data_IF_227479089544
#
_entry.id   IF_227479089544
#
_cell.length_a   1.000
_cell.length_b   1.000
_cell.length_c   1.000
_cell.angle_alpha   90.00
_cell.angle_beta   90.00
_cell.angle_gamma   90.00
#
_symmetry.space_group_name_H-M   'P 1'
#
loop_
_entity.id
_entity.type
_entity.pdbx_description
1 polymer ?
#
# COMPACT_ATOMS: atom_id res chain seq x y z
N UNK A 1 -12.65 12.12 -8.94
CA UNK A 1 -12.51 13.11 -10.63
C UNK A 1 -12.05 12.13 -11.63
N UNK A 2 -13.34 12.40 -12.51
CA UNK A 2 -12.35 11.80 -13.94
C UNK A 2 -12.78 12.97 -14.85
N UNK A 3 -11.29 12.72 -14.97
CA UNK A 3 -10.71 13.71 -16.55
C UNK A 3 -10.96 13.02 -17.83
N UNK A 4 -10.92 13.52 -18.40
CA UNK A 4 -10.98 13.60 -20.33
C UNK A 4 -9.91 13.68 -20.57
N UNK A 5 -8.97 13.26 -21.49
CA UNK A 5 -7.94 13.79 -22.24
C UNK A 5 -7.99 12.85 -23.42
N UNK A 6 -7.11 13.15 -24.47
CA UNK A 6 -6.54 12.64 -25.58
C UNK A 6 -4.80 12.16 -25.65
N UNK A 7 -5.48 10.46 -25.80
CA UNK A 7 -4.35 9.72 -26.16
C UNK A 7 -3.44 9.76 -27.56
N UNK A 8 -2.25 10.33 -27.72
CA UNK A 8 -2.28 10.36 -28.77
C UNK A 8 -0.65 9.54 -28.91
N UNK A 9 -0.13 8.75 -29.14
CA UNK A 9 1.26 7.41 -29.49
C UNK A 9 1.26 7.14 -30.51
N UNK A 10 2.35 6.84 -31.46
CA UNK A 10 3.23 6.27 -32.26
C UNK A 10 4.36 5.18 -32.33
N UNK A 11 4.45 4.17 -32.63
CA UNK A 11 5.34 3.00 -32.14
C UNK A 11 5.61 2.33 -33.62
N UNK A 12 6.30 2.03 -34.53
CA UNK A 12 6.37 0.81 -35.28
C UNK A 12 5.17 0.26 -35.98
N UNK A 13 4.15 0.90 -36.68
CA UNK A 13 3.08 0.34 -37.03
C UNK A 13 2.12 0.37 -36.25
N UNK A 14 2.17 1.32 -34.67
CA UNK A 14 1.27 1.18 -34.23
C UNK A 14 1.00 2.96 -34.27
N UNK A 15 -0.52 2.89 -34.05
CA UNK A 15 -1.05 4.65 -34.30
C UNK A 15 -1.88 4.28 -32.92
N UNK A 16 -2.17 4.96 -32.17
CA UNK A 16 -3.20 5.34 -31.37
C UNK A 16 -3.33 7.16 -30.88
N UNK A 17 -4.65 7.16 -31.52
CA UNK A 17 -5.26 8.74 -31.67
C UNK A 17 -6.66 8.61 -30.49
N UNK A 18 -6.61 8.54 -29.42
CA UNK A 18 -8.22 7.95 -28.76
C UNK A 18 -8.84 9.28 -27.80
N UNK A 19 -9.66 9.62 -27.53
CA UNK A 19 -10.41 10.23 -26.58
C UNK A 19 -10.35 9.18 -25.44
N UNK A 20 -9.77 9.51 -24.35
CA UNK A 20 -9.53 8.31 -23.29
C UNK A 20 -10.27 9.10 -21.54
N UNK A 21 -10.57 8.50 -20.80
CA UNK A 21 -10.71 8.64 -19.55
C UNK A 21 -9.98 8.34 -18.23
N UNK A 22 -9.57 9.22 -17.69
CA UNK A 22 -8.84 8.75 -16.63
C UNK A 22 -9.37 9.19 -15.22
N UNK A 23 -9.59 8.26 -14.65
CA UNK A 23 -9.51 8.38 -12.92
C UNK A 23 -8.26 7.73 -12.44
N UNK A 24 -8.23 8.53 -11.41
CA UNK A 24 -6.92 8.23 -10.05
C UNK A 24 -7.67 7.49 -9.30
N UNK A 25 -6.50 6.65 -9.22
CA UNK A 25 -6.44 4.98 -8.11
C UNK A 25 -5.72 5.64 -7.10
N UNK A 26 -6.32 5.50 -5.70
CA UNK A 26 -5.57 5.96 -4.67
C UNK A 26 -5.88 4.39 -3.44
N UNK A 27 -5.33 4.47 -2.81
CA UNK A 27 -5.51 2.78 -1.89
C UNK A 27 -6.89 3.40 -1.19
N UNK A 28 -6.70 4.67 -0.51
CA UNK A 28 -8.34 5.46 -0.05
C UNK A 28 -9.49 5.06 -0.87
N UNK A 29 -9.60 4.91 -2.63
CA UNK A 29 -10.80 4.64 -3.34
C UNK A 29 -11.20 2.83 -3.16
N UNK A 30 -9.91 2.23 -3.25
CA UNK A 30 -10.10 0.83 -3.18
C UNK A 30 -10.28 0.22 -2.34
N UNK A 31 -10.05 0.56 -1.34
CA UNK A 31 -10.56 -0.09 0.14
C UNK A 31 -10.19 1.25 1.49
N UNK A 32 -12.01 1.44 1.67
CA UNK A 32 -11.77 2.50 2.83
C UNK A 32 -11.70 2.22 3.96
N UNK A 33 -10.97 2.91 4.77
CA UNK A 33 -9.75 2.65 5.95
C UNK A 33 -11.13 2.72 7.34
N UNK A 34 -10.86 1.56 8.17
CA UNK A 34 -12.15 1.31 9.37
C UNK A 34 -12.48 2.88 9.55
N UNK A 35 -13.95 3.00 9.86
CA UNK A 35 -14.11 3.75 10.86
C UNK A 35 -14.14 3.87 12.51
N UNK A 36 -13.00 4.56 12.96
CA UNK A 36 -12.46 4.26 14.44
C UNK A 36 -12.89 5.62 15.12
N UNK A 37 -13.57 5.16 16.45
CA UNK A 37 -13.39 6.11 17.29
C UNK A 37 -12.48 5.86 18.25
N UNK A 38 -11.57 7.26 18.88
CA UNK A 38 -10.74 6.68 20.15
C UNK A 38 -11.53 7.23 21.13
N UNK A 39 -11.51 6.29 22.21
CA UNK A 39 -11.46 6.90 24.04
C UNK A 39 -10.08 6.65 24.57
N UNK A 40 -10.57 7.76 26.00
CA UNK A 40 -9.65 8.24 26.96
C UNK A 40 -10.26 6.94 27.83
N UNK A 41 -8.72 6.25 28.07
CA UNK A 41 -9.27 4.81 28.70
C UNK A 41 -9.60 5.06 30.49
N UNK A 42 -9.24 6.47 31.23
CA UNK A 42 -9.39 7.35 32.15
C UNK A 42 -11.08 7.12 32.81
N UNK A 43 -11.59 7.71 31.75
CA UNK A 43 -13.27 8.38 31.81
C UNK A 43 -14.24 7.77 30.80
N UNK A 44 -13.94 6.95 29.91
CA UNK A 44 -14.59 6.61 28.54
C UNK A 44 -14.85 7.66 27.72
N UNK A 45 -14.70 8.70 27.81
CA UNK A 45 -14.89 10.17 26.79
C UNK A 45 -14.17 9.39 25.57
N UNK A 46 -15.08 10.27 24.35
CA UNK A 46 -14.09 10.19 23.12
C UNK A 46 -12.99 11.66 23.06
N UNK A 47 -12.05 11.31 22.45
CA UNK A 47 -11.15 11.73 22.13
C UNK A 47 -10.99 12.15 21.09
N UNK A 48 -10.91 13.32 20.61
CA UNK A 48 -10.72 14.15 19.39
C UNK A 48 -9.92 14.78 18.87
N UNK A 49 -9.11 14.68 17.62
CA UNK A 49 -7.83 15.63 17.72
C UNK A 49 -8.44 16.71 17.42
N UNK A 50 -7.39 17.81 18.07
CA UNK A 50 -7.17 19.10 18.14
C UNK A 50 -5.99 20.03 17.41
N UNK A 51 -6.34 20.93 16.86
CA UNK A 51 -5.04 21.85 16.13
C UNK A 51 -4.72 22.60 17.30
N UNK A 52 -3.45 22.92 17.28
CA UNK A 52 -3.26 23.97 18.04
C UNK A 52 -1.39 24.80 17.41
N UNK A 53 -1.43 25.79 18.11
CA UNK A 53 -0.45 26.91 18.24
C UNK A 53 0.96 26.49 18.81
N UNK A 54 1.64 25.95 18.50
CA UNK A 54 2.81 25.43 19.42
C UNK A 54 3.49 26.54 20.09
N UNK A 55 3.86 27.41 19.76
CA UNK A 55 4.83 28.70 20.22
C UNK A 55 3.45 29.19 21.72
N UNK A 56 2.17 29.28 21.39
CA UNK A 56 1.32 29.91 22.44
C UNK A 56 0.38 28.59 23.04
N UNK A 57 0.07 28.00 22.42
CA UNK A 57 -0.82 26.79 23.39
C UNK A 57 -2.67 26.70 22.91
N UNK A 58 -2.49 28.06 22.14
CA UNK A 58 -3.82 27.91 21.27
C UNK A 58 -4.75 27.31 20.28
N UNK A 59 -5.66 26.57 20.84
CA UNK A 59 -6.47 25.91 19.88
C UNK A 59 -6.99 26.42 18.50
N UNK A 60 -6.19 26.21 17.19
CA UNK A 60 -6.69 26.75 15.86
C UNK A 60 -7.38 25.65 15.24
N UNK A 61 -8.45 26.57 14.03
CA UNK A 61 -8.82 25.54 12.96
C UNK A 61 -7.75 25.05 12.54
N UNK A 62 -6.40 25.97 12.19
CA UNK A 62 -5.34 25.04 11.08
C UNK A 62 -4.40 25.82 12.04
N UNK A 63 -3.24 24.56 12.55
CA UNK A 63 -1.81 24.79 13.25
C UNK A 63 -0.79 23.95 13.15
N UNK A 64 0.32 24.24 13.56
CA UNK A 64 1.73 23.60 13.05
C UNK A 64 1.69 22.23 14.50
N UNK A 65 0.91 21.87 15.75
CA UNK A 65 0.99 21.46 16.08
C UNK A 65 -0.57 20.16 16.62
N UNK A 66 -0.52 18.96 17.04
CA UNK A 66 -1.62 18.83 17.11
C UNK A 66 -1.47 17.64 18.16
N UNK A 67 -2.97 17.70 19.41
CA UNK A 67 -3.35 16.63 20.40
C UNK A 67 -4.19 16.32 20.33
N UNK A 68 -4.29 15.38 21.17
CA UNK A 68 -6.15 14.11 21.55
C UNK A 68 -6.29 15.04 22.84
N UNK A 69 -7.97 15.42 22.54
CA UNK A 69 -8.20 16.25 23.78
C UNK A 69 -9.53 15.44 23.91
N UNK A 70 -9.88 15.19 25.08
CA UNK A 70 -11.46 14.36 25.14
C UNK A 70 -12.76 15.42 25.54
N UNK A 71 -13.89 15.18 25.95
CA UNK A 71 -15.16 16.23 25.29
C UNK A 71 -15.01 17.25 26.57
N UNK A 72 -14.02 17.03 27.52
CA UNK A 72 -13.82 18.11 28.70
C UNK A 72 -12.76 19.01 28.38
N UNK A 73 -12.47 19.00 27.15
CA UNK A 73 -11.26 19.72 26.63
C UNK A 73 -9.59 18.87 27.27
N UNK A 74 -9.76 17.92 27.90
CA UNK A 74 -8.48 17.50 28.79
C UNK A 74 -7.13 17.26 27.84
N UNK A 75 -6.24 16.95 27.61
CA UNK A 75 -5.36 16.50 26.67
C UNK A 75 -4.65 15.24 27.17
N UNK A 76 -5.46 13.99 26.31
CA UNK A 76 -4.90 12.99 26.45
C UNK A 76 -4.08 11.95 25.76
N UNK A 77 -3.18 11.48 26.96
CA UNK A 77 -1.88 11.02 26.37
C UNK A 77 -1.71 9.52 26.12
N UNK A 78 -0.77 9.74 25.08
CA UNK A 78 -0.75 8.38 24.05
C UNK A 78 -0.66 6.66 24.73
N UNK A 79 -0.56 6.67 26.20
CA UNK A 79 -0.75 5.69 26.25
C UNK A 79 -2.31 5.43 27.29
N UNK A 80 -3.26 6.15 27.22
CA UNK A 80 -4.65 6.22 27.71
C UNK A 80 -5.30 6.60 26.66
N UNK A 81 -5.20 6.52 24.88
CA UNK A 81 -6.18 6.23 24.08
C UNK A 81 -6.39 4.44 23.85
N UNK A 82 -7.83 4.54 23.90
CA UNK A 82 -8.48 3.27 23.40
C UNK A 82 -8.88 3.25 22.00
N UNK A 83 -8.41 2.65 20.58
CA UNK A 83 -9.37 2.09 19.97
C UNK A 83 -10.00 1.47 19.55
N UNK A 84 -11.57 2.26 18.51
CA UNK A 84 -12.07 1.03 18.44
C UNK A 84 -12.81 1.35 16.76
N UNK A 85 -13.15 0.33 16.38
CA UNK A 85 -13.74 0.07 15.18
C UNK A 85 -15.16 0.05 15.32
N UNK A 86 -16.09 0.79 14.03
CA UNK A 86 -17.35 1.30 14.83
C UNK A 86 -17.88 -0.08 13.65
N UNK A 87 -18.25 -1.06 13.46
CA UNK A 87 -18.73 -2.21 12.39
C UNK A 87 -20.79 -2.32 13.26
N UNK A 88 -21.53 -1.67 11.81
CA UNK A 88 -22.75 -1.80 12.17
C UNK A 88 -23.20 -1.10 13.27
N UNK A 89 -23.05 0.14 13.91
CA UNK A 89 -23.04 0.90 14.74
C UNK A 89 -22.38 0.39 16.14
N UNK A 90 -21.83 -1.07 16.09
CA UNK A 90 -21.43 -1.18 17.48
C UNK A 90 -19.54 -0.92 17.04
N UNK A 91 -18.94 -0.34 18.64
CA UNK A 91 -17.86 -0.51 18.81
C UNK A 91 -17.33 -1.55 19.21
N UNK A 92 -16.44 -1.96 19.14
CA UNK A 92 -15.22 -3.13 18.61
C UNK A 92 -13.40 -2.64 19.32
N UNK A 93 -12.98 -3.27 20.45
CA UNK A 93 -11.99 -2.89 20.13
C UNK A 93 -10.66 -3.33 19.43
N UNK A 94 -9.41 -2.50 19.00
CA UNK A 94 -8.76 -2.78 18.23
C UNK A 94 -7.67 -2.38 18.70
N UNK A 95 -6.31 -2.85 18.62
CA UNK A 95 -5.38 -2.82 18.51
C UNK A 95 -4.46 -1.96 17.51
N UNK A 96 -3.51 -1.32 18.13
CA UNK A 96 -2.90 -0.69 16.31
C UNK A 96 -1.76 -1.52 16.64
N UNK A 97 -1.21 -1.92 14.70
CA UNK A 97 -0.38 -2.29 14.18
C UNK A 97 1.01 -1.50 14.44
N UNK A 98 2.04 -2.62 15.28
CA UNK A 98 3.22 -2.34 15.55
C UNK A 98 4.23 -2.14 14.56
N UNK A 99 5.62 -0.72 14.90
CA UNK A 99 6.28 -0.84 13.37
C UNK A 99 6.92 -2.19 13.12
N UNK A 100 6.87 -2.31 12.25
CA UNK A 100 7.93 -3.60 11.72
C UNK A 100 9.27 -3.16 10.88
N UNK A 101 9.79 -2.03 10.74
CA UNK A 101 10.80 -1.17 10.10
C UNK A 101 11.27 -0.72 11.35
N UNK A 102 12.81 -0.56 11.20
CA UNK A 102 13.71 0.22 12.54
C UNK A 102 14.57 -0.89 13.17
N UNK A 103 15.26 -0.44 14.10
CA UNK A 103 16.55 -0.85 14.77
C UNK A 103 16.12 -2.03 15.71
N UNK A 104 16.50 -3.60 15.66
CA UNK A 104 16.11 -4.47 16.13
C UNK A 104 15.17 -4.94 15.96
N UNK A 105 13.94 -4.84 14.98
CA UNK A 105 13.06 -5.30 14.15
C UNK A 105 13.30 -6.31 13.32
N UNK A 106 12.68 -7.26 12.97
CA UNK A 106 12.29 -8.76 12.05
C UNK A 106 11.13 -8.92 11.16
N UNK A 107 11.84 -8.57 9.60
CA UNK A 107 10.79 -8.73 9.02
C UNK A 107 10.58 -9.97 8.53
N UNK A 108 9.04 -10.38 8.89
CA UNK A 108 9.13 -11.86 8.53
C UNK A 108 8.43 -12.39 7.26
N UNK A 109 8.47 -13.26 6.12
CA UNK A 109 7.35 -12.96 5.24
C UNK A 109 5.60 -13.62 5.39
N UNK A 110 5.41 -13.23 5.60
CA UNK A 110 3.34 -13.79 5.62
C UNK A 110 2.94 -14.69 4.66
N UNK A 111 3.37 -14.60 3.40
CA UNK A 111 3.21 -14.95 2.03
C UNK A 111 4.49 -14.94 0.86
N UNK A 112 4.05 -16.04 0.06
CA UNK A 112 5.10 -15.78 -1.58
C UNK A 112 3.58 -15.46 -2.28
N UNK A 113 3.97 -14.72 -3.56
CA UNK A 113 3.20 -14.41 -4.36
C UNK A 113 4.46 -14.34 -5.99
N UNK A 114 3.35 -14.60 -7.05
CA UNK A 114 3.95 -14.78 -8.33
C UNK A 114 4.12 -13.41 -9.12
N UNK A 115 5.30 -13.07 -9.26
CA UNK A 115 5.91 -11.58 -9.72
C UNK A 115 4.81 -11.67 -10.70
N UNK A 116 4.23 -12.06 -11.70
CA UNK A 116 3.56 -12.02 -12.61
C UNK A 116 2.42 -11.03 -11.94
N UNK A 117 2.08 -11.47 -11.03
CA UNK A 117 0.57 -10.61 -10.00
C UNK A 117 1.17 -9.39 -9.76
N UNK A 118 2.14 -8.91 -9.90
CA UNK A 118 2.64 -7.28 -9.11
C UNK A 118 1.75 -6.77 -10.05
N UNK A 119 1.61 -6.65 -11.11
CA UNK A 119 0.79 -5.39 -11.76
C UNK A 119 -0.91 -5.50 -11.49
N UNK A 120 -1.33 -6.16 -10.05
CA UNK A 120 -2.78 -6.40 -9.63
C UNK A 120 -2.57 -5.61 -8.32
N UNK A 121 -0.89 -5.13 -8.27
CA UNK A 121 -0.86 -4.30 -6.43
C UNK A 121 -1.11 -2.90 -7.09
N UNK A 122 -1.68 -1.82 -6.07
CA UNK A 122 -1.96 -0.50 -6.09
C UNK A 122 -0.60 -0.12 -5.31
N UNK A 123 0.75 0.05 -6.35
CA UNK A 123 2.12 0.51 -5.29
C UNK A 123 1.97 1.95 -4.94
N UNK A 124 1.73 2.16 -3.57
CA UNK A 124 2.07 3.34 -2.93
C UNK A 124 3.45 4.41 -3.24
N UNK A 125 4.35 3.33 -2.40
CA UNK A 125 6.08 4.18 -1.99
C UNK A 125 6.55 2.58 -2.75
N UNK A 126 7.89 3.17 -2.86
CA UNK A 126 9.03 1.99 -3.03
C UNK A 126 10.18 2.55 -2.00
N UNK A 127 11.18 1.19 -1.77
CA UNK A 127 11.68 1.23 -0.69
C UNK A 127 12.76 0.84 -1.40
N UNK A 128 14.12 0.64 -1.02
CA UNK A 128 15.67 -0.16 -1.51
C UNK A 128 15.99 -0.24 -0.13
N UNK A 129 16.49 -1.97 -0.37
CA UNK A 129 16.80 -2.65 0.91
C UNK A 129 18.28 -2.81 0.26
N UNK A 130 19.12 -3.23 1.38
CA UNK A 130 20.61 -3.78 0.95
C UNK A 130 21.03 -4.09 2.07
N UNK A 131 22.58 -4.92 2.18
CA UNK A 131 22.96 -5.71 3.33
C UNK A 131 23.74 -4.61 4.21
N UNK A 132 24.10 -4.96 5.67
CA UNK A 132 24.78 -4.15 6.54
C UNK A 132 26.11 -4.63 6.29
N UNK A 133 26.30 -5.52 5.74
CA UNK A 133 27.53 -5.76 5.43
C UNK A 133 27.81 -7.22 4.10
N UNK A 134 28.83 -7.24 4.38
CA UNK A 134 29.05 -8.54 2.78
C UNK A 134 28.42 -10.20 3.08
N UNK A 135 27.95 -10.17 4.38
CA UNK A 135 27.24 -11.74 4.53
C UNK A 135 26.07 -11.37 4.07
N UNK A 136 25.52 -10.43 4.95
CA UNK A 136 23.98 -9.72 4.53
C UNK A 136 23.78 -9.69 3.13
N UNK A 137 24.74 -9.04 2.06
CA UNK A 137 24.68 -8.86 1.29
C UNK A 137 24.28 -10.10 -0.05
N UNK A 138 25.33 -11.38 0.46
CA UNK A 138 25.42 -12.78 0.08
C UNK A 138 24.06 -13.53 0.31
N UNK A 139 23.07 -13.38 1.50
CA UNK A 139 22.16 -13.72 1.98
C UNK A 139 20.89 -12.91 0.84
N UNK A 140 20.97 -11.94 0.58
CA UNK A 140 20.28 -10.88 -0.12
C UNK A 140 20.11 -11.49 -1.66
N UNK A 141 21.63 -11.35 -2.20
CA UNK A 141 21.74 -11.92 -3.48
C UNK A 141 20.92 -13.56 -3.48
N UNK A 142 21.10 -14.50 -2.67
CA UNK A 142 20.32 -15.89 -2.67
C UNK A 142 18.76 -15.74 -2.22
N UNK A 143 18.50 -14.63 -1.79
CA UNK A 143 17.19 -14.41 -2.34
C UNK A 143 16.59 -14.29 -3.71
N UNK A 144 17.78 -13.21 -4.02
CA UNK A 144 17.15 -12.15 -5.53
C UNK A 144 17.13 -13.63 -6.28
N UNK A 145 18.19 -14.25 -6.13
CA UNK A 145 18.26 -15.65 -7.18
C UNK A 145 16.98 -16.48 -7.42
N UNK A 146 17.09 -16.73 -5.68
CA UNK A 146 15.54 -17.78 -5.69
C UNK A 146 14.33 -17.06 -6.57
N UNK A 147 13.68 -15.57 -6.45
CA UNK A 147 12.72 -14.77 -6.61
C UNK A 147 12.98 -15.20 -8.32
N UNK A 148 14.45 -14.65 -8.69
CA UNK A 148 14.32 -14.60 -10.16
C UNK A 148 13.94 -16.15 -10.97
N UNK A 149 14.79 -16.74 -10.55
CA UNK A 149 14.59 -18.45 -10.73
C UNK A 149 13.25 -19.12 -10.27
N UNK A 150 11.98 -18.87 -9.20
CA UNK A 150 10.86 -19.42 -9.11
C UNK A 150 10.02 -18.38 -9.60
N UNK A 151 9.84 -17.15 -9.76
CA UNK A 151 9.21 -15.87 -10.38
C UNK A 151 7.99 -16.26 -9.11
N UNK A 152 8.79 -15.86 -7.64
CA UNK A 152 7.89 -15.81 -6.54
C UNK A 152 8.30 -14.81 -6.11
N UNK A 153 7.98 -13.86 -5.30
CA UNK A 153 8.17 -12.35 -4.42
C UNK A 153 7.70 -13.19 -2.89
N UNK A 154 8.28 -12.89 -1.96
CA UNK A 154 8.52 -12.59 -0.11
C UNK A 154 7.17 -11.59 0.06
N UNK A 155 6.03 -11.37 0.47
CA UNK A 155 5.07 -10.40 1.26
C UNK A 155 5.51 -10.07 2.53
N UNK A 156 5.87 -8.81 2.95
CA UNK A 156 6.48 -8.84 4.30
C UNK A 156 5.53 -7.30 4.89
N UNK A 157 5.02 -7.77 6.22
CA UNK A 157 4.31 -6.40 6.71
C UNK A 157 4.86 -5.05 6.97
N UNK A 158 4.57 -4.34 6.23
CA UNK A 158 5.25 -2.87 6.41
C UNK A 158 4.82 -1.84 7.29
N UNK A 159 5.13 -1.59 8.28
CA UNK A 159 4.68 -0.39 9.43
C UNK A 159 6.15 0.41 9.67
N UNK A 160 6.04 1.35 9.68
CA UNK A 160 6.65 2.59 9.56
C UNK A 160 6.61 3.01 11.26
N UNK A 161 5.50 3.19 11.66
CA UNK A 161 4.90 4.04 13.17
C UNK A 161 3.45 3.27 13.44
N UNK A 162 3.49 3.59 14.45
CA UNK A 162 1.75 2.60 15.04
C UNK A 162 0.94 3.25 14.57
N UNK A 163 -0.12 1.98 13.65
CA UNK A 163 -1.10 2.76 12.91
C UNK A 163 -2.05 1.83 12.97
N UNK A 164 -3.11 1.79 12.63
CA UNK A 164 -4.29 1.15 12.47
C UNK A 164 -4.62 0.34 11.40
N UNK A 165 -3.44 0.89 9.76
CA UNK A 165 -3.95 0.34 8.87
C UNK A 165 -2.23 -0.94 8.62
N UNK A 166 -2.56 -1.55 8.11
CA UNK A 166 -1.13 -2.24 7.94
C UNK A 166 -0.93 -2.34 6.32
N UNK A 167 0.38 -2.09 6.02
CA UNK A 167 0.91 -1.86 4.61
C UNK A 167 1.47 -3.16 4.39
N UNK A 168 1.92 -3.92 3.16
CA UNK A 168 2.49 -4.53 2.87
C UNK A 168 3.34 -4.78 1.90
N UNK A 169 4.89 -4.65 2.10
CA UNK A 169 6.06 -4.70 1.25
C UNK A 169 6.28 -5.72 0.41
N UNK A 170 6.17 -5.70 -1.08
CA UNK A 170 6.57 -6.83 -1.82
C UNK A 170 7.81 -7.26 -1.99
N UNK A 171 8.68 -7.76 -1.72
CA UNK A 171 10.15 -7.94 -2.06
C UNK A 171 10.52 -8.87 -3.69
N UNK A 172 11.15 -7.45 -4.14
CA UNK A 172 11.84 -8.36 -5.29
C UNK A 172 13.63 -7.52 -5.83
N UNK A 173 14.15 -8.52 -6.15
CA UNK A 173 15.17 -8.03 -6.69
C UNK A 173 15.30 -7.21 -8.40
N UNK A 174 16.15 -6.21 -7.78
CA UNK A 174 16.19 -4.98 -9.96
C UNK A 174 17.45 -5.43 -9.55
N UNK A 175 18.35 -6.10 -10.79
CA UNK A 175 19.47 -6.38 -11.46
C UNK A 175 19.82 -5.64 -12.21
N UNK A 176 20.79 -4.35 -12.36
CA UNK A 176 21.82 -3.63 -13.11
C UNK A 176 22.81 -4.22 -13.93
N UNK A 177 22.91 -3.23 -15.27
CA UNK A 177 24.00 -3.95 -16.30
C UNK A 177 25.44 -3.98 -15.77
N UNK A 178 25.59 -3.29 -14.70
CA UNK A 178 27.13 -3.41 -13.96
C UNK A 178 26.77 -4.38 -13.13
N UNK A 179 26.37 -5.68 -13.02
CA UNK A 179 26.56 -7.03 -12.22
C UNK A 179 25.90 -6.63 -10.41
N UNK A 180 25.23 -5.47 -10.50
CA UNK A 180 24.88 -4.69 -9.33
C UNK A 180 23.10 -5.28 -9.06
N UNK A 181 22.90 -5.14 -7.92
CA UNK A 181 21.88 -6.04 -7.68
C UNK A 181 20.81 -5.03 -6.27
N UNK A 182 19.96 -4.59 -6.19
CA UNK A 182 19.38 -3.78 -4.75
C UNK A 182 17.90 -4.93 -4.96
N UNK A 183 17.51 -4.77 -3.71
CA UNK A 183 15.93 -5.45 -3.07
C UNK A 183 15.36 -4.13 -3.16
N UNK A 184 14.07 -4.06 -3.91
CA UNK A 184 12.93 -3.03 -3.87
C UNK A 184 11.80 -3.90 -3.27
N UNK A 185 11.17 -3.05 -2.43
CA UNK A 185 10.54 -3.19 -1.31
C UNK A 185 8.63 -2.26 -2.18
N UNK A 186 8.22 -2.44 -2.92
CA UNK A 186 7.62 -2.03 -3.48
C UNK A 186 5.91 -2.27 -2.00
N UNK A 187 5.74 -0.61 -1.39
CA UNK A 187 4.68 -0.92 -0.64
C UNK A 187 3.18 -0.68 -0.86
N UNK A 188 2.44 -1.78 -0.84
CA UNK A 188 1.05 -1.48 -1.25
C UNK A 188 -0.03 -1.64 0.08
N UNK A 189 -0.75 -1.33 0.14
CA UNK A 189 -2.38 -1.44 0.72
C UNK A 189 -3.62 -2.59 0.04
N UNK A 190 -3.44 -2.30 -1.01
CA UNK A 190 -4.56 -2.90 -1.81
C UNK A 190 -4.61 -3.33 -3.24
N UNK A 191 -5.19 -4.50 -3.72
CA UNK A 191 -4.78 -4.70 -5.16
C UNK A 191 -5.77 -3.38 -5.82
N UNK A 192 -5.45 -3.29 -7.40
CA UNK A 192 -5.99 -2.57 -8.08
C UNK A 192 -7.12 -3.76 -8.58
N UNK A 193 -8.10 -3.22 -8.83
CA UNK A 193 -9.54 -3.29 -9.11
C UNK A 193 -10.35 -3.06 -10.18
N UNK A 194 -9.86 -2.69 -11.44
CA UNK A 194 -10.76 -1.59 -12.18
C UNK A 194 -11.85 -1.60 -12.62
N UNK A 195 -12.76 -0.44 -12.56
CA UNK A 195 -14.20 -0.83 -12.24
C UNK A 195 -14.38 -0.48 -13.87
N UNK A 196 -13.84 0.48 -14.75
CA UNK A 196 -14.19 0.90 -15.78
C UNK A 196 -13.49 -0.62 -16.85
N UNK A 197 -13.72 -1.46 -16.82
CA UNK A 197 -13.70 -2.96 -18.04
C UNK A 197 -14.18 -2.70 -19.31
N UNK A 198 -12.84 -2.90 -20.18
CA UNK A 198 -13.27 -2.51 -21.73
C UNK A 198 -13.35 -3.88 -21.92
N UNK A 199 -14.20 -4.45 -23.37
CA UNK A 199 -14.71 -5.42 -24.11
C UNK A 199 -13.58 -5.51 -25.02
N UNK A 200 -12.87 -6.75 -24.96
CA UNK A 200 -11.81 -7.10 -26.29
C UNK A 200 -12.44 -7.12 -27.42
N UNK A 201 -12.53 -6.46 -28.49
CA UNK A 201 -13.30 -6.85 -29.61
C UNK A 201 -13.29 -8.12 -30.20
N UNK A 202 -14.37 -8.38 -30.71
CA UNK A 202 -14.39 -10.09 -31.42
C UNK A 202 -13.78 -10.26 -32.28
N UNK A 203 -12.97 -11.43 -32.21
CA UNK A 203 -12.19 -11.48 -33.57
C UNK A 203 -13.06 -11.51 -34.93
N UNK A 204 -12.81 -10.54 -35.67
CA UNK A 204 -13.45 -10.74 -37.30
C UNK A 204 -12.87 -12.04 -37.87
N UNK A 205 -13.34 -12.84 -38.08
CA UNK A 205 -13.19 -14.02 -39.05
C UNK A 205 -12.03 -14.31 -39.72
N UNK A 206 -10.82 -14.51 -39.97
CA UNK A 206 -10.12 -14.18 -41.08
C UNK A 206 -8.46 -13.98 -40.01
N UNK A 207 -8.45 -13.04 -39.18
CA UNK A 207 -6.60 -12.62 -38.55
C UNK A 207 -6.63 -13.85 -37.43
N UNK A 208 -5.48 -14.64 -37.58
CA UNK A 208 -5.23 -15.18 -35.63
C UNK A 208 -4.67 -14.37 -35.22
N UNK A 209 -5.47 -14.96 -33.89
CA UNK A 209 -5.16 -14.32 -32.48
C UNK A 209 -3.88 -14.10 -32.05
N UNK A 210 -2.87 -12.57 -32.51
CA UNK A 210 -1.83 -11.87 -32.02
C UNK A 210 -1.63 -12.02 -30.52
N UNK A 211 -2.78 -12.32 -29.43
CA UNK A 211 -2.72 -12.07 -28.37
C UNK A 211 -2.76 -13.71 -27.48
N UNK A 212 -1.33 -13.92 -26.39
CA UNK A 212 -1.15 -14.79 -25.87
C UNK A 212 -2.66 -15.23 -24.99
N UNK A 213 -3.31 -16.52 -25.10
CA UNK A 213 -4.01 -16.88 -24.50
C UNK A 213 -3.58 -16.83 -22.79
N UNK A 214 -4.67 -16.51 -22.01
CA UNK A 214 -4.14 -16.34 -20.41
C UNK A 214 -4.77 -17.78 -20.22
N UNK A 215 -3.40 -17.92 -19.67
CA UNK A 215 -3.29 -18.88 -18.80
C UNK A 215 -4.23 -19.06 -17.47
N UNK A 216 -5.35 -20.29 -17.65
CA UNK A 216 -6.87 -19.85 -16.65
C UNK A 216 -6.33 -19.49 -15.41
N UNK A 217 -6.96 -18.86 -14.87
CA UNK A 217 -6.97 -18.01 -13.65
C UNK A 217 -7.73 -19.33 -12.40
N UNK A 218 -6.74 -19.49 -11.56
CA UNK A 218 -7.09 -20.46 -10.47
C UNK A 218 -7.87 -19.65 -9.57
N UNK A 219 -8.44 -20.40 -8.60
CA UNK A 219 -9.28 -19.40 -7.69
C UNK A 219 -8.35 -19.15 -6.26
N UNK A 220 -8.47 -17.61 -6.51
CA UNK A 220 -8.03 -17.06 -4.87
C UNK A 220 -9.51 -17.18 -3.78
N UNK A 221 -9.33 -18.34 -3.09
CA UNK A 221 -10.33 -17.87 -1.55
C UNK A 221 -9.55 -16.90 -0.80
#
# INVERSE_FOLDING_TARGET
MVRTNTLKLSREGLTVNAEVRAEKLTSENVEPGPDVVVRDDRNGQRVEREQYDKATGETLPEGHGYRWVNEDGEDVPDEARQYYEVIDGSEHPISLFKPTLGRGRTLTAERWIPVSRLGEFLITRTYEMWGADESDEEQLFELAQYVQSYREAPVVPVVLQETLTKDWGILTPQFYGDDTFSIVVRVTRARVKPTHRMQVPAESDGEESRFPTPEQEFPFE
#
